data_IF_190672103640
#
_entry.id   IF_190672103640
#
_cell.length_a   1.000
_cell.length_b   1.000
_cell.length_c   1.000
_cell.angle_alpha   90.00
_cell.angle_beta   90.00
_cell.angle_gamma   90.00
#
_symmetry.space_group_name_H-M   'P 1'
#
loop_
_entity.id
_entity.type
_entity.pdbx_description
1 polymer ?
#
# COMPACT_ATOMS: atom_id res chain seq x y z
N UNK A 1 -19.56 15.55 -73.89
CA UNK A 1 -18.35 15.90 -72.68
C UNK A 1 -19.32 16.16 -71.63
N UNK A 2 -19.74 15.63 -70.96
CA UNK A 2 -19.08 15.31 -69.44
C UNK A 2 -17.59 15.36 -69.18
N UNK A 3 -17.27 15.98 -68.19
CA UNK A 3 -16.99 15.62 -66.60
C UNK A 3 -17.15 16.30 -65.72
N UNK A 4 -18.41 16.32 -64.73
CA UNK A 4 -17.93 15.21 -63.71
C UNK A 4 -17.30 16.29 -62.59
N UNK A 5 -18.43 16.76 -61.39
CA UNK A 5 -18.05 16.87 -59.65
C UNK A 5 -17.57 15.80 -59.12
N UNK A 6 -16.12 16.35 -58.87
CA UNK A 6 -15.76 15.38 -57.90
C UNK A 6 -16.05 15.27 -56.49
N UNK A 7 -16.98 14.65 -55.83
CA UNK A 7 -16.93 14.46 -54.49
C UNK A 7 -15.80 14.04 -53.59
N UNK A 8 -15.44 14.46 -52.60
CA UNK A 8 -14.88 13.82 -51.46
C UNK A 8 -15.26 14.32 -50.12
N UNK A 9 -16.15 13.36 -49.46
CA UNK A 9 -16.43 14.08 -48.19
C UNK A 9 -15.69 12.57 -47.70
N UNK A 10 -15.03 13.10 -45.55
CA UNK A 10 -14.87 11.91 -44.96
C UNK A 10 -13.60 11.37 -45.03
N UNK A 11 -12.54 11.68 -44.30
CA UNK A 11 -11.53 10.69 -43.21
C UNK A 11 -11.78 10.77 -41.99
N UNK A 12 -13.29 10.48 -40.99
CA UNK A 12 -13.46 9.77 -39.88
C UNK A 12 -12.56 8.25 -40.37
N UNK A 13 -11.39 7.72 -39.47
CA UNK A 13 -10.82 7.00 -39.66
C UNK A 13 -12.08 5.64 -39.31
N UNK A 14 -12.60 4.75 -40.24
CA UNK A 14 -12.95 3.64 -40.13
C UNK A 14 -12.37 2.66 -39.02
N UNK A 15 -12.86 2.49 -37.91
CA UNK A 15 -12.28 1.26 -36.97
C UNK A 15 -12.21 0.02 -37.81
N UNK A 16 -11.21 -0.67 -39.04
CA UNK A 16 -11.79 -1.82 -39.68
C UNK A 16 -11.40 -2.53 -37.70
N UNK A 17 -12.48 -3.42 -38.55
CA UNK A 17 -12.25 -4.40 -37.10
C UNK A 17 -11.40 -5.71 -38.11
N UNK A 18 -10.26 -6.17 -37.63
CA UNK A 18 -9.00 -6.90 -37.54
C UNK A 18 -10.02 -7.68 -36.91
N UNK A 19 -10.63 -8.71 -38.16
CA UNK A 19 -11.26 -10.22 -37.78
C UNK A 19 -10.34 -11.09 -37.94
N UNK A 20 -9.80 -11.46 -36.92
CA UNK A 20 -9.00 -12.53 -36.74
C UNK A 20 -10.44 -14.11 -36.37
N UNK A 21 -10.15 -15.16 -37.48
CA UNK A 21 -11.58 -15.96 -37.42
C UNK A 21 -11.55 -17.11 -36.21
N UNK A 22 -12.11 -16.44 -35.37
CA UNK A 22 -12.79 -16.62 -34.58
C UNK A 22 -14.38 -16.21 -34.00
N UNK A 23 -15.27 -17.41 -34.43
CA UNK A 23 -16.77 -16.76 -34.39
C UNK A 23 -17.34 -16.00 -33.32
N UNK A 24 -16.74 -16.09 -32.25
CA UNK A 24 -16.88 -15.38 -30.73
C UNK A 24 -16.16 -14.16 -30.79
N UNK A 25 -16.51 -12.79 -31.03
CA UNK A 25 -15.81 -12.21 -30.05
C UNK A 25 -15.66 -12.10 -28.87
N UNK A 26 -14.58 -12.49 -28.49
CA UNK A 26 -13.92 -12.50 -26.91
C UNK A 26 -14.13 -10.73 -26.39
N UNK A 27 -15.28 -10.16 -26.48
CA UNK A 27 -15.21 -9.14 -25.80
C UNK A 27 -14.62 -9.19 -24.47
N UNK A 28 -13.24 -8.95 -24.42
CA UNK A 28 -12.86 -8.86 -22.70
C UNK A 28 -13.82 -7.96 -22.13
N UNK A 29 -13.80 -8.34 -20.61
CA UNK A 29 -15.01 -8.20 -19.71
C UNK A 29 -15.18 -6.21 -19.32
N UNK A 30 -13.76 -5.70 -19.67
CA UNK A 30 -13.38 -4.05 -19.99
C UNK A 30 -14.57 -3.63 -21.04
N UNK A 31 -14.51 -4.22 -21.91
CA UNK A 31 -15.32 -3.76 -23.44
C UNK A 31 -16.86 -4.42 -23.14
N UNK A 32 -17.61 -5.31 -22.34
CA UNK A 32 -18.53 -5.46 -21.65
C UNK A 32 -18.91 -4.37 -20.80
N UNK A 33 -18.36 -3.94 -19.86
CA UNK A 33 -18.46 -3.24 -19.24
C UNK A 33 -18.84 -2.02 -19.69
N UNK A 34 -18.13 -1.41 -20.67
CA UNK A 34 -18.46 -0.33 -21.42
C UNK A 34 -19.39 -0.35 -22.10
N UNK A 35 -19.71 -1.51 -22.90
CA UNK A 35 -20.91 -1.49 -23.28
C UNK A 35 -22.15 -1.06 -22.61
N UNK A 36 -22.33 -2.42 -21.31
CA UNK A 36 -23.32 -2.05 -20.43
C UNK A 36 -23.51 -0.28 -19.80
N UNK A 37 -22.44 0.54 -20.13
CA UNK A 37 -22.64 1.85 -19.39
C UNK A 37 -23.11 2.41 -20.82
N UNK A 38 -22.69 2.62 -21.82
CA UNK A 38 -23.02 2.78 -23.03
C UNK A 38 -24.67 2.25 -22.90
N UNK A 39 -25.31 0.99 -22.86
CA UNK A 39 -26.29 0.88 -22.67
C UNK A 39 -27.33 1.63 -21.92
N UNK A 40 -26.77 1.93 -20.38
CA UNK A 40 -27.41 2.63 -19.30
C UNK A 40 -27.65 3.81 -19.77
N UNK A 41 -26.49 4.40 -20.35
CA UNK A 41 -26.77 5.86 -20.63
C UNK A 41 -27.87 5.91 -22.41
N UNK A 42 -27.96 4.89 -22.93
CA UNK A 42 -29.34 4.49 -24.31
C UNK A 42 -30.45 4.53 -23.97
N UNK A 43 -30.31 3.96 -22.46
CA UNK A 43 -31.88 3.40 -21.61
C UNK A 43 -32.37 4.92 -21.37
N UNK A 44 -31.46 5.38 -20.49
CA UNK A 44 -31.64 6.77 -19.96
C UNK A 44 -32.08 7.79 -20.71
N UNK A 45 -31.50 8.00 -21.89
CA UNK A 45 -31.78 8.88 -22.73
C UNK A 45 -33.25 8.42 -23.64
N UNK A 46 -33.56 7.07 -23.70
CA UNK A 46 -35.04 6.62 -24.73
C UNK A 46 -36.04 6.94 -23.92
N UNK A 47 -35.37 6.55 -22.21
CA UNK A 47 -36.39 7.05 -20.90
C UNK A 47 -36.34 8.76 -21.09
N UNK A 48 -35.88 9.59 -21.28
CA UNK A 48 -35.77 10.66 -21.10
C UNK A 48 -36.81 11.34 -22.20
N UNK A 49 -36.24 11.00 -23.30
CA UNK A 49 -37.21 11.13 -24.40
C UNK A 49 -38.60 11.15 -24.53
N UNK A 50 -38.78 9.81 -23.53
CA UNK A 50 -40.08 9.01 -23.46
C UNK A 50 -41.11 10.08 -22.59
N UNK A 51 -40.20 10.70 -21.60
CA UNK A 51 -41.08 11.68 -20.49
C UNK A 51 -40.59 13.22 -21.18
N UNK A 52 -39.88 13.80 -21.90
CA UNK A 52 -40.38 14.64 -23.07
C UNK A 52 -41.38 14.67 -24.02
N UNK A 53 -41.83 13.38 -24.49
CA UNK A 53 -42.63 13.27 -25.42
C UNK A 53 -44.59 12.95 -24.40
N UNK A 54 -44.24 12.99 -23.33
CA UNK A 54 -45.43 12.67 -22.45
C UNK A 54 -45.89 11.25 -22.46
N UNK A 55 -45.16 10.32 -22.93
CA UNK A 55 -45.20 8.95 -22.75
C UNK A 55 -44.98 8.03 -21.44
N UNK A 56 -44.06 8.96 -20.79
CA UNK A 56 -44.15 8.16 -19.09
C UNK A 56 -43.63 9.80 -18.09
N UNK A 57 -44.26 9.26 -16.79
CA UNK A 57 -43.87 10.38 -16.07
C UNK A 57 -42.58 10.47 -15.51
N UNK A 58 -42.49 11.32 -14.58
CA UNK A 58 -41.36 11.45 -13.85
C UNK A 58 -41.43 10.76 -12.70
N UNK A 59 -42.32 10.22 -11.78
CA UNK A 59 -42.90 9.24 -11.15
C UNK A 59 -42.09 7.76 -11.87
N UNK A 60 -42.65 7.72 -12.96
CA UNK A 60 -41.98 5.96 -13.39
C UNK A 60 -40.71 6.30 -13.99
N UNK A 61 -40.13 7.68 -13.62
CA UNK A 61 -38.55 7.45 -14.16
C UNK A 61 -37.69 7.13 -12.80
N UNK A 62 -38.29 7.50 -11.72
CA UNK A 62 -37.72 7.12 -10.30
C UNK A 62 -38.39 5.66 -9.82
N UNK A 63 -39.42 5.33 -10.13
CA UNK A 63 -39.69 3.90 -9.96
C UNK A 63 -38.97 2.64 -10.95
N UNK A 64 -38.08 3.49 -12.20
CA UNK A 64 -37.07 2.39 -13.08
C UNK A 64 -35.71 2.64 -12.24
N UNK A 65 -35.46 4.09 -11.67
CA UNK A 65 -33.71 3.70 -10.77
C UNK A 65 -34.08 2.73 -9.94
N UNK A 66 -35.18 2.68 -9.10
CA UNK A 66 -35.50 1.43 -7.80
C UNK A 66 -35.13 0.24 -8.55
N UNK A 67 -34.41 0.09 -9.64
CA UNK A 67 -34.22 -1.15 -10.20
C UNK A 67 -32.89 -1.12 -11.00
N UNK A 68 -32.44 -0.51 -10.70
CA UNK A 68 -30.76 -0.50 -11.18
C UNK A 68 -29.96 -1.46 -9.92
N UNK A 69 -28.45 -1.97 -10.34
CA UNK A 69 -28.04 -2.89 -10.13
C UNK A 69 -27.44 -1.95 -9.29
N UNK A 70 -27.27 -2.23 -7.34
CA UNK A 70 -26.45 -1.87 -6.57
C UNK A 70 -25.55 -1.22 -6.80
N UNK A 71 -24.10 -1.70 -7.74
CA UNK A 71 -23.07 -1.34 -8.09
C UNK A 71 -23.08 0.16 -9.25
N UNK A 72 -24.17 -0.35 -9.73
CA UNK A 72 -24.43 1.27 -10.73
C UNK A 72 -25.38 2.32 -9.70
N UNK A 73 -25.75 1.85 -9.18
CA UNK A 73 -26.54 3.19 -8.30
C UNK A 73 -25.32 3.50 -6.72
N UNK A 74 -24.38 2.92 -6.33
CA UNK A 74 -23.66 2.73 -5.12
C UNK A 74 -22.49 4.15 -6.46
N UNK A 75 -22.33 3.74 -7.34
CA UNK A 75 -20.63 4.43 -8.16
C UNK A 75 -22.18 6.01 -8.75
N UNK A 76 -23.13 5.93 -9.03
CA UNK A 76 -23.95 7.08 -9.14
C UNK A 76 -23.81 8.62 -8.47
N UNK A 77 -23.98 7.59 -6.85
CA UNK A 77 -24.22 8.23 -5.87
C UNK A 77 -22.95 8.82 -5.55
N UNK A 78 -22.00 7.85 -5.87
CA UNK A 78 -20.40 8.23 -4.93
C UNK A 78 -19.28 9.51 -6.45
N UNK A 79 -19.74 9.85 -7.38
CA UNK A 79 -20.03 10.73 -8.07
C UNK A 79 -21.14 11.53 -7.84
N UNK A 80 -21.91 11.75 -7.24
CA UNK A 80 -23.05 13.00 -7.24
C UNK A 80 -21.97 12.74 -5.98
N UNK A 81 -21.72 12.94 -5.12
CA UNK A 81 -21.34 13.43 -3.83
C UNK A 81 -19.81 13.57 -3.83
N UNK A 82 -18.83 13.41 -4.80
CA UNK A 82 -18.00 14.15 -5.21
C UNK A 82 -18.31 15.06 -5.17
N UNK A 83 -19.13 15.25 -6.49
CA UNK A 83 -19.61 16.60 -7.18
C UNK A 83 -19.93 17.51 -6.31
N UNK A 84 -20.40 17.42 -5.15
CA UNK A 84 -20.57 18.45 -3.72
C UNK A 84 -19.84 18.84 -3.30
N UNK A 85 -18.73 17.74 -3.12
CA UNK A 85 -17.18 17.96 -2.22
C UNK A 85 -17.68 17.33 -0.69
N UNK A 86 -18.64 16.54 -0.88
CA UNK A 86 -18.93 15.48 0.23
C UNK A 86 -18.47 13.77 -0.44
N UNK A 87 -17.38 13.71 -0.86
CA UNK A 87 -16.85 12.31 -0.47
C UNK A 87 -16.56 11.58 0.96
N UNK A 88 -16.76 12.46 1.64
CA UNK A 88 -16.87 11.70 3.36
C UNK A 88 -18.11 10.89 3.50
N UNK A 89 -19.42 11.13 2.61
CA UNK A 89 -20.55 10.29 2.98
C UNK A 89 -20.35 9.21 2.19
N UNK A 90 -19.29 8.79 1.55
CA UNK A 90 -19.16 7.76 0.63
C UNK A 90 -19.31 6.69 1.58
N UNK A 91 -20.13 6.31 2.57
CA UNK A 91 -20.50 4.98 3.48
C UNK A 91 -20.87 3.58 2.84
N UNK A 92 -20.49 2.79 3.64
CA UNK A 92 -21.21 0.99 2.94
C UNK A 92 -23.12 1.47 3.53
N UNK A 93 -23.62 1.29 2.17
CA UNK A 93 -25.04 1.27 2.75
C UNK A 93 -25.37 -0.09 2.68
N UNK A 94 -26.81 -0.89 3.33
CA UNK A 94 -26.95 -1.92 2.72
C UNK A 94 -28.32 -1.47 1.54
N UNK A 95 -27.60 -2.93 0.46
CA UNK A 95 -28.27 -3.17 -1.04
C UNK A 95 -29.06 -2.35 -1.65
N UNK A 96 -30.62 -1.93 -1.17
CA UNK A 96 -31.44 -0.78 -2.04
C UNK A 96 -31.17 0.58 -1.40
N UNK A 97 -30.69 1.03 -0.20
CA UNK A 97 -30.37 2.05 0.09
C UNK A 97 -29.94 3.06 -0.73
N UNK A 98 -28.55 2.54 -1.72
CA UNK A 98 -27.87 3.35 -3.03
C UNK A 98 -28.87 3.74 -3.69
N UNK A 99 -29.66 3.26 -3.88
CA UNK A 99 -30.64 3.11 -5.11
C UNK A 99 -31.55 4.65 -4.33
N UNK A 100 -31.93 4.14 -3.78
CA UNK A 100 -33.06 5.02 -2.29
C UNK A 100 -32.59 6.53 -2.34
N UNK A 101 -31.12 6.51 -2.10
CA UNK A 101 -30.39 7.66 -1.59
C UNK A 101 -30.11 8.77 -2.65
N UNK A 102 -29.88 7.99 -3.85
CA UNK A 102 -29.66 8.48 -5.34
C UNK A 102 -31.18 8.88 -5.61
N UNK A 103 -32.52 8.41 -6.03
CA UNK A 103 -33.45 8.95 -5.80
C UNK A 103 -33.94 9.81 -5.10
N UNK A 104 -33.52 9.44 -3.51
CA UNK A 104 -33.98 10.99 -2.74
C UNK A 104 -33.15 12.29 -3.13
N UNK A 105 -32.14 12.28 -3.46
CA UNK A 105 -31.39 13.09 -4.20
C UNK A 105 -31.70 13.75 -5.04
N UNK A 106 -32.17 13.04 -6.59
CA UNK A 106 -32.70 13.56 -7.87
C UNK A 106 -34.08 13.97 -7.55
N UNK A 107 -35.05 13.70 -6.66
CA UNK A 107 -36.37 14.49 -6.11
C UNK A 107 -35.81 15.36 -6.10
N UNK A 108 -35.57 16.67 -5.53
CA UNK A 108 -34.44 17.48 -4.87
C UNK A 108 -34.24 18.67 -6.05
N UNK A 109 -33.77 18.02 -6.88
CA UNK A 109 -32.93 19.06 -8.39
C UNK A 109 -34.07 19.38 -9.10
N UNK A 110 -33.67 20.49 -9.75
CA UNK A 110 -34.70 20.88 -10.29
C UNK A 110 -35.31 20.44 -11.65
N UNK A 111 -33.84 19.69 -12.27
CA UNK A 111 -34.03 18.88 -13.39
C UNK A 111 -33.66 17.30 -13.25
N UNK A 112 -34.05 16.46 -12.42
CA UNK A 112 -33.93 15.16 -12.48
C UNK A 112 -32.89 14.37 -13.08
N UNK A 113 -33.92 14.46 -14.23
CA UNK A 113 -33.49 13.70 -15.66
C UNK A 113 -32.22 14.11 -16.26
N UNK A 114 -31.79 15.31 -16.69
CA UNK A 114 -30.59 15.92 -17.05
C UNK A 114 -29.34 15.81 -15.63
N UNK A 115 -29.74 15.86 -14.61
CA UNK A 115 -29.02 15.41 -13.52
C UNK A 115 -28.53 13.96 -13.42
N UNK A 116 -29.09 12.92 -13.50
CA UNK A 116 -28.99 11.50 -13.95
C UNK A 116 -28.16 11.22 -15.28
N UNK A 117 -28.23 12.44 -16.16
CA UNK A 117 -27.88 11.97 -17.32
C UNK A 117 -26.50 12.34 -17.55
N UNK A 118 -26.11 13.88 -16.78
CA UNK A 118 -24.61 14.09 -16.25
C UNK A 118 -23.60 13.19 -15.43
N UNK A 119 -24.83 12.26 -14.11
CA UNK A 119 -24.07 11.43 -13.54
C UNK A 119 -23.21 10.28 -14.76
N UNK A 120 -24.97 9.51 -15.10
CA UNK A 120 -23.98 8.62 -16.00
C UNK A 120 -23.63 8.84 -17.12
N UNK A 121 -23.02 9.87 -17.86
CA UNK A 121 -21.87 10.24 -18.84
C UNK A 121 -20.39 10.47 -17.82
N UNK A 122 -20.57 11.27 -16.79
CA UNK A 122 -19.51 11.15 -15.96
C UNK A 122 -18.92 9.59 -15.33
N UNK A 123 -19.94 8.84 -15.47
CA UNK A 123 -19.46 7.35 -15.32
C UNK A 123 -18.55 6.87 -16.13
N UNK A 124 -19.19 7.27 -17.15
CA UNK A 124 -18.79 6.70 -18.77
C UNK A 124 -17.38 7.24 -19.20
N UNK A 125 -17.27 8.61 -18.31
CA UNK A 125 -15.85 9.58 -19.22
C UNK A 125 -14.86 8.97 -17.73
N UNK A 126 -15.18 8.95 -16.61
CA UNK A 126 -14.12 9.22 -15.26
C UNK A 126 -14.51 7.65 -14.40
N UNK A 127 -15.15 6.35 -14.55
CA UNK A 127 -14.98 5.49 -13.61
C UNK A 127 -13.86 4.06 -14.08
N UNK A 128 -13.11 3.99 -13.68
CA UNK A 128 -12.55 2.38 -14.11
C UNK A 128 -13.01 1.42 -13.83
N UNK A 129 -13.22 0.86 -15.18
CA UNK A 129 -14.06 -0.41 -14.85
C UNK A 129 -13.68 -1.33 -13.66
N UNK A 130 -14.17 -2.23 -13.25
CA UNK A 130 -13.81 -3.51 -12.28
C UNK A 130 -13.19 -4.40 -12.54
N UNK A 131 -12.83 -4.88 -13.85
CA UNK A 131 -11.86 -5.74 -14.22
C UNK A 131 -10.83 -5.29 -13.90
N UNK A 132 -10.09 -3.62 -14.15
CA UNK A 132 -8.73 -3.40 -14.04
C UNK A 132 -8.44 -3.39 -12.55
N UNK A 133 -9.16 -3.70 -11.63
CA UNK A 133 -8.96 -3.87 -10.18
C UNK A 133 -8.55 -5.23 -10.05
N UNK A 134 -8.86 -6.20 -10.38
CA UNK A 134 -8.74 -7.63 -9.72
C UNK A 134 -7.00 -7.97 -9.61
N UNK A 135 -6.80 -6.86 -10.82
CA UNK A 135 -4.79 -7.78 -10.23
C UNK A 135 -4.39 -7.63 -9.00
N UNK A 136 -5.03 -6.93 -8.05
CA UNK A 136 -4.86 -6.38 -6.74
C UNK A 136 -5.27 -6.65 -5.71
N UNK A 137 -6.93 -6.64 -5.94
CA UNK A 137 -7.72 -7.07 -4.50
C UNK A 137 -7.55 -7.81 -3.90
N UNK A 138 -7.05 -9.35 -4.66
CA UNK A 138 -6.03 -10.15 -2.88
C UNK A 138 -4.65 -10.30 -2.55
N UNK A 139 -4.38 -9.11 -3.13
CA UNK A 139 -2.79 -8.99 -3.08
C UNK A 139 -2.61 -7.50 -2.21
N UNK A 140 -1.98 -7.73 -0.86
CA UNK A 140 -2.02 -6.43 -0.10
C UNK A 140 -0.65 -5.66 -0.52
N UNK A 141 0.19 -6.83 -0.80
CA UNK A 141 1.71 -5.96 -1.59
C UNK A 141 1.56 -5.64 -2.60
N UNK A 142 0.46 -5.49 -3.97
CA UNK A 142 0.37 -4.84 -5.13
C UNK A 142 -0.91 -3.87 -4.18
N UNK A 143 -1.86 -3.76 -3.39
CA UNK A 143 -2.32 -2.32 -3.11
C UNK A 143 -1.72 -1.33 -1.97
N UNK A 144 -0.53 -1.73 -1.42
CA UNK A 144 0.16 -1.05 -0.73
C UNK A 144 1.37 -0.13 -1.76
N UNK A 145 1.72 -0.87 -2.61
CA UNK A 145 2.16 -0.29 -3.78
C UNK A 145 1.31 0.92 -4.27
N UNK A 146 0.45 0.63 -4.93
CA UNK A 146 -0.36 1.49 -5.27
C UNK A 146 -0.70 2.39 -4.25
N UNK A 147 -1.44 2.19 -3.36
CA UNK A 147 -1.37 3.22 -2.30
C UNK A 147 -0.04 4.37 -2.07
N UNK A 148 1.08 3.76 -2.44
CA UNK A 148 2.01 4.42 -2.12
C UNK A 148 2.74 5.64 -3.53
N UNK A 149 2.09 5.01 -4.68
CA UNK A 149 2.02 6.00 -5.42
C UNK A 149 0.93 6.81 -5.24
N UNK A 150 -0.08 7.16 -4.71
CA UNK A 150 -0.64 8.31 -4.00
C UNK A 150 -0.87 8.59 -2.81
N UNK A 151 0.10 8.50 -2.23
CA UNK A 151 0.11 8.75 -0.70
C UNK A 151 0.14 9.73 -0.01
N UNK A 152 0.44 10.96 -1.31
CA UNK A 152 -0.01 12.34 -0.39
C UNK A 152 -1.31 12.71 -0.28
N UNK A 153 -2.58 11.93 -1.64
CA UNK A 153 -4.35 12.05 -1.76
C UNK A 153 -4.43 11.44 -0.49
N UNK A 154 -3.72 10.55 0.66
CA UNK A 154 -4.29 9.67 0.89
C UNK A 154 -3.93 9.82 2.94
N UNK A 155 -3.27 10.91 2.73
CA UNK A 155 -2.36 11.68 4.10
C UNK A 155 -2.62 11.72 5.20
N UNK A 156 -4.43 11.86 5.27
CA UNK A 156 -5.27 12.21 5.93
C UNK A 156 -5.93 11.19 6.43
N UNK A 157 -5.67 9.69 6.06
CA UNK A 157 -6.53 8.54 5.94
C UNK A 157 -5.46 7.62 6.85
N UNK A 158 -6.19 6.43 7.63
CA UNK A 158 -5.56 5.49 8.57
C UNK A 158 -6.10 4.55 8.46
N UNK A 159 -5.74 2.98 7.51
CA UNK A 159 -6.32 1.91 7.45
C UNK A 159 -5.65 0.97 8.11
N UNK A 160 -6.46 0.49 8.67
CA UNK A 160 -6.15 -0.76 9.66
C UNK A 160 -6.23 -2.31 8.69
N UNK A 161 -5.28 -2.63 9.06
CA UNK A 161 -5.16 -4.13 8.16
C UNK A 161 -5.43 -4.04 6.73
N UNK A 162 -5.39 -5.74 6.24
CA UNK A 162 -5.42 -5.93 4.67
C UNK A 162 -7.11 -5.36 4.72
N UNK A 163 -8.28 -5.65 4.94
CA UNK A 163 -9.59 -5.28 4.11
C UNK A 163 -9.96 -4.12 3.97
N UNK A 164 -9.35 -2.72 4.75
CA UNK A 164 -9.66 -1.32 5.19
C UNK A 164 -8.70 -0.76 3.52
N UNK A 165 -7.00 -1.24 3.70
CA UNK A 165 -6.77 -0.40 2.53
C UNK A 165 -7.06 -0.93 1.10
N UNK A 166 -7.07 -2.53 1.25
CA UNK A 166 -7.34 -2.56 -0.51
C UNK A 166 -8.98 -2.47 -0.72
N UNK A 167 -9.72 -2.02 0.28
CA UNK A 167 -11.03 -1.74 -0.35
C UNK A 167 -10.91 -0.56 -0.58
N UNK A 168 -9.79 0.83 0.25
CA UNK A 168 -9.77 2.00 0.09
C UNK A 168 -9.21 2.34 -1.32
N UNK A 169 -7.81 1.30 -1.72
CA UNK A 169 -7.45 1.58 -2.74
C UNK A 169 -8.28 1.41 -4.11
N UNK A 170 -8.87 0.19 -4.23
CA UNK A 170 -9.92 -0.01 -5.11
C UNK A 170 -10.88 0.89 -5.44
N UNK A 171 -11.60 1.40 -4.39
CA UNK A 171 -12.47 2.53 -4.43
C UNK A 171 -11.88 3.98 -4.83
N UNK A 172 -11.03 4.11 -4.14
CA UNK A 172 -10.22 5.16 -4.85
C UNK A 172 -10.20 5.25 -6.71
N UNK A 173 -9.33 4.02 -7.24
CA UNK A 173 -9.06 3.45 -8.53
C UNK A 173 -9.89 3.65 -8.97
N UNK A 174 -11.27 3.68 -8.66
CA UNK A 174 -12.77 2.96 -9.26
C UNK A 174 -13.03 4.79 -9.68
N UNK A 175 -13.09 5.25 -8.60
CA UNK A 175 -14.01 6.00 -8.17
C UNK A 175 -13.65 7.89 -8.50
N UNK A 176 -11.98 7.64 -8.76
CA UNK A 176 -11.23 9.30 -8.32
C UNK A 176 -9.81 8.77 -9.83
N UNK A 177 -10.05 7.81 -10.52
CA UNK A 177 -8.69 7.36 -11.67
C UNK A 177 -8.48 8.22 -12.13
N UNK A 178 -8.45 9.67 -12.68
CA UNK A 178 -8.15 10.62 -12.79
C UNK A 178 -7.26 11.75 -12.02
N UNK A 179 -6.99 11.61 -11.06
CA UNK A 179 -6.36 11.79 -9.85
C UNK A 179 -5.26 11.04 -9.93
N UNK A 180 -5.67 9.55 -9.92
CA UNK A 180 -4.61 8.34 -9.83
C UNK A 180 -3.64 9.14 -11.42
N UNK A 181 -4.52 9.01 -12.35
CA UNK A 181 -3.62 9.29 -13.63
C UNK A 181 -2.56 10.96 -13.64
N UNK A 182 -3.21 11.75 -13.12
CA UNK A 182 -1.72 13.16 -13.03
C UNK A 182 -1.11 13.41 -12.09
N UNK A 183 -0.79 12.11 -10.88
CA UNK A 183 -0.10 12.02 -10.10
C UNK A 183 0.75 10.73 -9.49
N UNK A 184 0.19 10.11 -9.74
CA UNK A 184 1.01 8.62 -9.66
C UNK A 184 2.44 8.29 -10.39
N UNK A 185 2.88 9.18 -11.44
CA UNK A 185 4.18 9.15 -12.01
C UNK A 185 5.12 9.58 -11.44
N UNK A 186 4.73 10.73 -9.95
CA UNK A 186 5.31 11.47 -9.21
C UNK A 186 6.67 10.90 -8.01
N UNK A 187 5.67 9.96 -7.35
CA UNK A 187 6.01 8.89 -7.09
C UNK A 187 6.31 7.23 -7.11
N UNK A 188 6.39 7.12 -9.14
CA UNK A 188 7.01 6.09 -9.56
C UNK A 188 7.96 5.25 -9.49
N UNK A 189 8.50 4.09 -8.60
CA UNK A 189 10.02 4.20 -8.68
C UNK A 189 10.68 4.55 -10.11
N UNK A 190 12.09 5.06 -10.27
CA UNK A 190 12.80 4.55 -11.30
C UNK A 190 13.34 3.08 -11.15
N UNK A 191 12.76 2.41 -12.59
CA UNK A 191 13.28 1.33 -12.93
C UNK A 191 13.56 1.07 -14.02
N UNK A 192 14.32 0.04 -14.34
CA UNK A 192 14.98 -0.38 -15.91
C UNK A 192 14.24 -0.47 -16.75
N UNK A 193 13.03 -0.84 -16.57
CA UNK A 193 11.93 -0.64 -18.12
C UNK A 193 10.75 0.14 -17.55
N UNK A 194 10.93 1.04 -18.28
CA UNK A 194 9.66 1.61 -18.19
C UNK A 194 8.91 1.47 -19.75
N UNK A 195 7.57 1.33 -19.45
CA UNK A 195 6.67 1.06 -20.59
C UNK A 195 5.94 2.23 -20.99
N UNK A 196 5.93 2.67 -22.72
CA UNK A 196 5.18 3.91 -22.83
C UNK A 196 3.66 3.51 -22.41
N UNK A 197 2.91 4.44 -22.57
CA UNK A 197 1.61 4.52 -22.25
C UNK A 197 0.84 4.53 -23.46
N UNK A 198 -0.14 3.75 -23.69
CA UNK A 198 -0.82 3.60 -25.14
C UNK A 198 -2.21 3.33 -24.35
N UNK A 199 -3.48 3.99 -25.12
CA UNK A 199 -4.42 3.27 -25.03
C UNK A 199 -5.20 4.37 -24.21
N UNK A 200 -6.90 4.02 -23.84
CA UNK A 200 -7.58 4.82 -23.24
C UNK A 200 -6.99 5.55 -21.86
N UNK A 201 -7.63 6.87 -21.59
CA UNK A 201 -6.83 7.61 -20.43
C UNK A 201 -6.89 7.42 -19.22
N UNK A 202 -8.51 6.57 -19.15
CA UNK A 202 -9.07 5.75 -17.94
C UNK A 202 -8.45 4.10 -17.48
N UNK A 203 -7.72 4.11 -18.40
CA UNK A 203 -7.25 2.67 -18.03
C UNK A 203 -5.94 2.41 -18.18
N UNK A 204 -4.83 3.46 -18.98
CA UNK A 204 -3.91 3.44 -19.36
C UNK A 204 -2.78 3.25 -18.64
N UNK A 205 -3.06 4.49 -17.44
CA UNK A 205 -2.03 4.32 -16.18
C UNK A 205 -2.18 2.86 -15.24
N UNK A 206 -3.38 2.64 -15.29
CA UNK A 206 -2.77 1.54 -14.47
C UNK A 206 -2.74 0.09 -14.97
N UNK A 207 -2.82 -0.06 -16.22
CA UNK A 207 -2.92 -0.81 -16.79
C UNK A 207 -1.15 -0.97 -17.46
N UNK A 208 -0.39 0.45 -17.13
CA UNK A 208 1.38 0.82 -17.24
C UNK A 208 1.51 0.33 -15.97
N UNK A 209 1.14 0.62 -15.10
CA UNK A 209 1.91 0.68 -13.48
C UNK A 209 1.78 -1.04 -13.10
N UNK A 210 0.98 -1.70 -14.01
CA UNK A 210 0.71 -3.15 -13.36
C UNK A 210 1.77 -3.59 -13.93
N UNK A 211 1.95 -3.32 -15.74
CA UNK A 211 2.56 -4.06 -16.03
C UNK A 211 4.81 -3.76 -15.46
N UNK A 212 4.69 -2.68 -15.21
CA UNK A 212 5.69 -2.38 -14.53
C UNK A 212 5.87 -2.94 -13.76
N UNK A 213 5.26 -2.71 -12.41
CA UNK A 213 5.27 -3.26 -10.98
C UNK A 213 5.54 -5.10 -11.13
N UNK A 214 4.70 -5.44 -11.97
CA UNK A 214 4.72 -6.86 -12.66
C UNK A 214 6.14 -7.75 -12.61
N UNK A 215 7.04 -6.88 -13.56
CA UNK A 215 8.23 -7.09 -14.22
C UNK A 215 8.98 -6.62 -13.67
N UNK A 216 9.07 -5.85 -12.76
CA UNK A 216 10.13 -5.04 -11.75
C UNK A 216 10.18 -5.20 -9.95
N UNK A 217 8.73 -6.04 -9.62
CA UNK A 217 8.44 -6.35 -8.45
C UNK A 217 9.55 -7.43 -8.23
N UNK A 218 9.85 -7.61 -7.14
CA UNK A 218 10.85 -7.94 -6.06
C UNK A 218 10.80 -9.86 -5.75
N UNK A 219 11.14 -10.39 -6.44
CA UNK A 219 11.02 -11.77 -6.84
C UNK A 219 11.47 -12.43 -5.01
N UNK A 220 10.94 -13.70 -4.59
CA UNK A 220 11.58 -13.88 -3.38
C UNK A 220 12.36 -14.39 -2.71
N UNK A 221 13.45 -13.00 -2.03
CA UNK A 221 14.90 -13.57 -1.78
C UNK A 221 14.92 -14.35 -0.83
N UNK A 222 15.98 -15.21 -0.79
CA UNK A 222 15.63 -16.41 -0.06
C UNK A 222 16.00 -16.70 1.76
N UNK A 223 16.24 -15.45 2.25
CA UNK A 223 16.74 -15.10 3.22
C UNK A 223 15.85 -14.25 3.99
N UNK A 224 15.24 -14.23 3.82
CA UNK A 224 13.67 -13.62 4.62
C UNK A 224 12.75 -14.32 4.72
N UNK A 225 12.36 -15.28 5.69
CA UNK A 225 11.38 -16.29 6.15
C UNK A 225 10.65 -15.29 6.51
N UNK A 226 9.49 -15.89 6.12
CA UNK A 226 7.78 -14.95 6.29
C UNK A 226 7.53 -15.92 7.71
N UNK A 227 8.10 -17.01 8.01
CA UNK A 227 7.73 -17.79 9.17
C UNK A 227 8.16 -17.65 10.60
N UNK A 228 9.29 -16.09 10.01
CA UNK A 228 9.90 -16.33 11.49
C UNK A 228 9.47 -14.46 11.52
N UNK A 229 8.77 -14.58 12.42
CA UNK A 229 7.90 -13.46 13.22
C UNK A 229 9.53 -12.58 13.70
N UNK A 230 10.32 -13.15 14.98
CA UNK A 230 11.46 -12.48 14.69
C UNK A 230 12.22 -11.18 13.55
N UNK A 231 12.99 -12.36 12.99
CA UNK A 231 12.78 -11.46 11.49
C UNK A 231 12.06 -10.70 11.05
N UNK A 232 10.94 -10.82 11.00
CA UNK A 232 10.05 -9.59 9.82
C UNK A 232 9.94 -8.67 11.47
N UNK A 233 9.65 -8.36 12.39
CA UNK A 233 9.87 -7.77 13.19
C UNK A 233 11.07 -6.79 13.32
N UNK A 234 12.10 -7.31 12.88
CA UNK A 234 13.82 -6.97 13.06
C UNK A 234 13.44 -6.23 11.54
N UNK A 235 13.18 -6.58 10.51
CA UNK A 235 12.97 -6.27 9.22
C UNK A 235 12.46 -5.01 9.10
N UNK A 236 11.19 -5.34 9.45
CA UNK A 236 10.15 -3.97 10.03
C UNK A 236 11.57 -2.57 10.94
N UNK A 237 11.61 -2.60 11.83
CA UNK A 237 12.14 -2.11 12.90
C UNK A 237 14.01 -1.27 11.77
N UNK A 238 14.25 -2.33 11.21
CA UNK A 238 15.08 -1.97 10.63
C UNK A 238 15.47 -0.81 9.64
N UNK A 239 13.96 -1.28 8.39
CA UNK A 239 13.39 -0.05 7.38
C UNK A 239 13.09 1.38 8.41
N UNK A 240 12.67 1.54 9.49
CA UNK A 240 11.99 2.17 10.20
C UNK A 240 13.27 3.65 10.77
N UNK A 241 14.23 3.06 10.85
CA UNK A 241 15.84 3.26 11.60
C UNK A 241 16.01 4.29 10.63
N UNK A 242 16.51 5.43 11.83
CA UNK A 242 17.01 7.05 10.93
C UNK A 242 18.23 6.95 9.97
N UNK A 243 17.93 7.47 8.73
CA UNK A 243 18.86 7.17 8.21
C UNK A 243 18.44 6.10 7.38
N UNK A 244 17.02 5.09 7.45
CA UNK A 244 16.97 4.19 6.64
C UNK A 244 15.13 4.32 6.25
N UNK A 245 15.26 5.06 6.31
CA UNK A 245 13.00 5.58 6.04
C UNK A 245 12.53 5.12 5.30
N UNK A 246 12.83 3.83 4.37
CA UNK A 246 12.12 3.06 3.51
C UNK A 246 11.00 2.84 3.49
N UNK A 247 10.46 2.29 5.03
CA UNK A 247 8.91 1.81 4.90
C UNK A 247 8.29 2.97 4.54
N UNK A 248 7.03 2.52 3.72
CA UNK A 248 6.23 2.99 2.84
C UNK A 248 4.89 3.15 3.70
N UNK A 249 4.07 4.21 3.52
CA UNK A 249 2.58 3.87 3.89
C UNK A 249 2.90 4.41 5.67
N UNK A 250 4.16 5.06 6.28
CA UNK A 250 4.06 5.05 7.46
C UNK A 250 3.19 6.33 8.11
N UNK A 251 2.07 5.96 9.14
CA UNK A 251 1.16 6.77 9.84
C UNK A 251 0.44 6.56 8.74
N UNK A 252 -0.02 5.86 7.54
CA UNK A 252 -1.61 5.66 6.86
C UNK A 252 -2.30 4.27 6.75
N UNK A 253 -0.93 3.38 7.46
CA UNK A 253 -1.00 2.07 6.93
C UNK A 253 -0.36 1.15 8.40
N UNK A 254 -1.47 0.36 9.13
CA UNK A 254 -1.11 -0.13 10.23
C UNK A 254 -1.40 -1.89 10.06
N UNK A 255 -0.46 -2.50 9.94
CA UNK A 255 -0.89 -4.22 10.10
C UNK A 255 -1.12 -4.72 11.08
N UNK A 256 -1.91 -5.46 11.17
CA UNK A 256 -2.67 -6.35 12.18
C UNK A 256 -1.89 -7.28 12.50
N UNK A 257 -1.00 -8.32 11.88
CA UNK A 257 0.04 -9.51 12.04
C UNK A 257 1.48 -9.61 11.08
N UNK A 258 1.90 -10.34 11.21
CA UNK A 258 3.11 -10.95 10.99
C UNK A 258 3.27 -10.82 9.36
N UNK A 259 2.21 -11.28 8.60
CA UNK A 259 2.25 -11.58 7.25
C UNK A 259 1.78 -10.19 6.46
N UNK A 260 1.23 -9.19 7.04
CA UNK A 260 1.16 -8.25 6.42
C UNK A 260 2.01 -6.77 7.08
N UNK A 261 2.54 -7.34 8.47
CA UNK A 261 4.23 -6.64 7.97
C UNK A 261 5.12 -7.41 7.01
N UNK A 262 5.32 -8.36 6.76
CA UNK A 262 6.18 -8.90 6.03
C UNK A 262 5.82 -8.23 4.27
N UNK A 263 4.33 -8.37 3.88
CA UNK A 263 3.95 -8.05 2.71
C UNK A 263 4.58 -5.91 2.66
N UNK A 264 4.31 -5.73 3.75
CA UNK A 264 4.34 -4.21 3.52
C UNK A 264 6.11 -3.52 3.37
N UNK A 265 6.30 -4.70 4.26
CA UNK A 265 8.85 -4.94 3.88
C UNK A 265 8.45 -5.32 2.52
N UNK A 266 8.21 -6.24 1.86
CA UNK A 266 7.66 -6.24 0.64
C UNK A 266 7.34 -4.76 -0.33
N UNK A 267 7.10 -4.82 -0.13
CA UNK A 267 6.16 -3.26 -1.04
C UNK A 267 7.39 -2.16 -0.77
N UNK A 268 7.61 -2.13 0.45
CA UNK A 268 8.46 -0.93 0.28
C UNK A 268 10.39 -1.42 0.07
N UNK A 269 10.38 -2.11 0.04
CA UNK A 269 11.77 -3.11 -1.45
C UNK A 269 11.13 -2.33 -2.53
N UNK A 270 10.08 -3.01 -2.91
CA UNK A 270 9.38 -2.81 -4.35
C UNK A 270 10.08 -0.98 -4.88
N UNK A 271 9.42 -0.41 -4.12
CA UNK A 271 8.98 0.94 -4.47
C UNK A 271 10.74 1.39 -4.48
N UNK A 272 11.86 0.98 -3.94
CA UNK A 272 13.25 0.89 -4.50
C UNK A 272 13.78 1.07 -5.87
N UNK A 273 14.29 1.80 -6.21
CA UNK A 273 15.10 1.79 -7.63
C UNK A 273 15.69 -0.06 -7.87
N UNK A 274 15.65 -0.14 -9.11
CA UNK A 274 16.33 -1.36 -9.45
C UNK A 274 17.61 -0.81 -10.37
N UNK A 275 17.45 0.23 -10.42
CA UNK A 275 18.62 0.68 -11.66
C UNK A 275 19.71 0.62 -11.07
N UNK A 276 20.89 0.34 -11.20
CA UNK A 276 22.11 0.13 -10.84
C UNK A 276 22.77 1.85 -10.77
N UNK A 277 23.40 2.32 -10.13
CA UNK A 277 23.55 3.29 -9.45
C UNK A 277 25.93 3.56 -9.16
N UNK A 278 26.30 4.08 -10.05
CA UNK A 278 27.62 4.41 -9.61
C UNK A 278 28.27 4.75 -7.83
N UNK A 279 27.21 5.92 -7.89
CA UNK A 279 27.34 6.25 -6.43
C UNK A 279 27.02 5.55 -5.15
N UNK A 280 26.12 4.67 -5.81
CA UNK A 280 25.81 3.44 -4.44
C UNK A 280 26.64 2.24 -4.21
N UNK A 281 26.76 2.26 -2.79
CA UNK A 281 27.32 0.49 -2.55
C UNK A 281 28.87 1.15 -1.41
N UNK A 282 29.04 -0.16 -0.51
CA UNK A 282 30.25 0.01 -0.26
C UNK A 282 31.58 0.35 -0.48
N UNK A 283 32.48 1.31 0.42
CA UNK A 283 33.72 1.54 -0.33
C UNK A 283 34.45 0.47 -0.68
N UNK A 284 34.37 -0.84 -1.08
CA UNK A 284 35.05 -1.54 -1.95
C UNK A 284 34.02 -2.39 -3.15
N UNK A 285 32.80 -1.77 -2.79
CA UNK A 285 31.96 -2.36 -4.39
C UNK A 285 30.71 -1.26 -4.34
N UNK A 286 30.79 -0.51 -5.63
CA UNK A 286 30.21 0.24 -6.02
C UNK A 286 29.17 -0.38 -7.18
N UNK A 287 28.05 0.58 -7.90
CA UNK A 287 27.00 0.12 -8.71
C UNK A 287 26.48 -0.68 -8.38
N UNK A 288 25.77 -0.71 -7.37
CA UNK A 288 24.29 -1.34 -6.79
C UNK A 288 23.04 -0.31 -7.20
N UNK A 289 22.38 -0.80 -7.60
CA UNK A 289 20.90 -0.46 -7.52
C UNK A 289 20.55 -0.11 -6.15
N UNK A 290 19.86 1.06 -5.54
CA UNK A 290 19.25 1.33 -4.00
C UNK A 290 18.38 -0.05 -3.60
N UNK A 291 17.91 -0.66 -4.76
CA UNK A 291 17.35 -2.02 -3.99
C UNK A 291 18.28 -3.02 -3.36
N UNK A 292 19.15 -2.71 -4.57
CA UNK A 292 19.85 -4.37 -4.22
C UNK A 292 21.15 -3.91 -2.92
N UNK A 293 21.58 -2.62 -2.74
CA UNK A 293 21.75 -2.25 -1.64
C UNK A 293 21.47 -2.71 -0.33
N UNK A 294 20.44 -1.76 -0.39
CA UNK A 294 19.74 -1.96 1.35
C UNK A 294 19.21 -3.82 1.50
N UNK A 295 18.65 -4.51 0.64
CA UNK A 295 18.81 -5.90 0.74
C UNK A 295 20.25 -6.45 1.13
N UNK A 296 21.28 -5.74 0.53
CA UNK A 296 22.70 -6.52 1.34
C UNK A 296 23.02 -6.14 2.16
N UNK A 297 22.42 -5.23 2.52
CA UNK A 297 23.14 -3.96 3.91
C UNK A 297 22.02 -4.69 5.19
N UNK A 298 20.73 -5.10 4.83
CA UNK A 298 19.76 -6.02 5.49
C UNK A 298 20.23 -7.20 5.76
N UNK A 299 20.83 -8.29 4.97
CA UNK A 299 20.81 -9.36 4.85
C UNK A 299 22.12 -9.57 5.99
N UNK A 300 23.32 -8.93 5.65
CA UNK A 300 24.59 -8.83 6.57
C UNK A 300 24.08 -8.54 8.07
N UNK A 301 23.58 -7.00 8.10
CA UNK A 301 23.43 -7.01 9.30
C UNK A 301 22.45 -7.74 10.42
N UNK A 302 21.89 -8.94 9.69
CA UNK A 302 21.16 -9.77 10.19
C UNK A 302 21.62 -11.10 10.56
N UNK A 303 22.49 -11.42 9.68
CA UNK A 303 23.62 -12.17 9.94
C UNK A 303 24.57 -11.87 10.70
N UNK A 304 24.83 -10.83 11.07
CA UNK A 304 26.14 -10.43 12.03
C UNK A 304 25.10 -10.27 13.47
N UNK A 305 24.31 -9.97 13.87
CA UNK A 305 23.98 -9.98 14.90
C UNK A 305 23.06 -11.91 15.32
N UNK A 306 22.96 -12.66 14.20
CA UNK A 306 22.65 -14.15 14.37
C UNK A 306 24.20 -14.39 14.58
N UNK A 307 25.34 -13.83 14.04
CA UNK A 307 26.67 -14.18 14.42
C UNK A 307 27.35 -14.04 15.86
N UNK A 308 26.66 -12.45 16.50
CA UNK A 308 27.27 -12.33 17.85
C UNK A 308 26.34 -12.92 18.68
N UNK A 309 24.76 -13.70 18.32
CA UNK A 309 23.93 -14.02 19.15
C UNK A 309 24.96 -15.82 19.46
N UNK A 310 25.29 -16.37 18.12
CA UNK A 310 26.51 -17.56 18.09
C UNK A 310 27.49 -17.69 18.68
N UNK A 311 28.22 -16.27 18.58
CA UNK A 311 29.56 -15.96 19.32
C UNK A 311 29.18 -15.61 21.09
N UNK A 312 27.88 -15.78 21.56
CA UNK A 312 27.62 -15.65 22.74
C UNK A 312 27.03 -17.23 22.97
N UNK A 313 27.57 -18.37 22.92
CA UNK A 313 27.93 -19.30 23.87
C UNK A 313 27.00 -18.42 25.25
N UNK A 314 26.38 -19.54 25.87
CA UNK A 314 26.03 -19.26 27.27
C UNK A 314 27.41 -19.53 28.00
N UNK A 315 28.98 -19.45 27.57
CA UNK A 315 29.49 -20.20 28.52
C UNK A 315 30.86 -18.84 27.94
N UNK A 316 31.07 -17.64 27.24
CA UNK A 316 32.39 -16.74 27.04
C UNK A 316 31.90 -15.14 27.40
N UNK A 317 31.20 -14.53 28.29
CA UNK A 317 31.56 -13.29 28.60
C UNK A 317 30.97 -13.08 30.01
N UNK A 318 32.37 -13.53 31.24
CA UNK A 318 32.12 -13.15 32.64
C UNK A 318 34.07 -12.72 32.53
N UNK A 319 34.48 -11.99 31.31
CA UNK A 319 35.66 -11.69 31.18
C UNK A 319 35.66 -10.30 31.92
N UNK A 320 35.82 -10.53 33.35
CA UNK A 320 35.69 -9.23 34.15
C UNK A 320 37.34 -8.40 33.82
N UNK A 321 37.53 -6.99 33.22
CA UNK A 321 38.81 -6.07 32.51
C UNK A 321 39.05 -5.40 33.82
N UNK A 322 40.13 -5.93 34.36
CA UNK A 322 41.00 -5.67 34.97
C UNK A 322 41.62 -3.94 34.45
N UNK A 323 42.02 -3.02 34.78
CA UNK A 323 42.48 -1.80 34.23
C UNK A 323 44.38 -2.17 34.60
N UNK A 324 45.35 -1.92 33.82
CA UNK A 324 46.59 -1.71 34.19
C UNK A 324 47.22 -1.69 35.16
N UNK A 325 46.95 -0.27 35.75
CA UNK A 325 47.39 -0.15 37.34
C UNK A 325 47.07 -0.91 37.90
N UNK A 326 46.03 -1.91 37.99
CA UNK A 326 45.47 -2.50 38.92
C UNK A 326 45.70 -4.18 39.08
N UNK A 327 46.63 -4.40 38.12
CA UNK A 327 46.75 -6.01 37.82
C UNK A 327 48.29 -6.09 38.53
N UNK A 328 48.91 -5.41 38.93
CA UNK A 328 50.32 -5.47 40.05
C UNK A 328 49.95 -5.87 41.34
N UNK A 329 48.34 -4.80 41.81
CA UNK A 329 48.02 -4.80 43.19
C UNK A 329 47.29 -6.20 43.33
N UNK A 330 46.56 -6.76 42.29
CA UNK A 330 45.66 -7.86 42.09
C UNK A 330 46.40 -9.30 42.06
N UNK A 331 47.72 -9.19 41.77
CA UNK A 331 49.13 -10.34 41.47
C UNK A 331 49.11 -10.34 43.00
N UNK A 332 49.93 -9.31 43.69
CA UNK A 332 50.23 -9.51 45.26
C UNK A 332 48.98 -9.74 46.07
N UNK A 333 47.51 -9.55 46.02
CA UNK A 333 46.10 -10.10 46.58
C UNK A 333 46.23 -12.09 46.44
N UNK A 334 46.47 -12.21 44.91
CA UNK A 334 46.07 -13.49 45.21
C UNK A 334 47.66 -14.21 45.50
N UNK A 335 48.83 -13.31 45.19
CA UNK A 335 49.88 -14.30 46.28
C UNK A 335 49.20 -14.18 47.78
N UNK A 336 49.44 -13.12 48.38
CA UNK A 336 48.71 -13.18 49.82
C UNK A 336 48.04 -14.48 50.37
N UNK A 337 47.15 -14.31 49.68
CA UNK A 337 45.78 -14.93 50.07
C UNK A 337 45.69 -16.73 49.68
N UNK A 338 46.57 -16.74 48.31
CA UNK A 338 46.42 -18.12 47.77
C UNK A 338 45.12 -18.50 46.86
N UNK A 339 44.54 -17.51 46.83
CA UNK A 339 42.73 -17.34 45.90
C UNK A 339 43.55 -17.13 44.38
N UNK A 340 42.53 -18.05 43.37
CA UNK A 340 42.48 -17.88 42.31
C UNK A 340 41.88 -16.65 42.01
N UNK A 341 42.34 -15.86 40.71
CA UNK A 341 41.71 -14.64 39.97
C UNK A 341 39.69 -14.91 40.12
N UNK A 342 39.09 -15.80 39.96
CA UNK A 342 37.94 -16.37 40.17
C UNK A 342 37.60 -16.13 41.30
N UNK A 343 38.09 -17.15 42.16
CA UNK A 343 37.66 -17.21 43.87
C UNK A 343 38.09 -15.78 44.17
N UNK A 344 39.14 -14.79 43.96
CA UNK A 344 38.67 -13.39 44.41
C UNK A 344 37.40 -12.86 44.09
N UNK A 345 37.14 -12.69 42.89
CA UNK A 345 35.99 -11.58 42.20
C UNK A 345 34.93 -12.45 43.26
N UNK A 346 34.79 -13.40 43.17
CA UNK A 346 33.29 -14.10 43.75
C UNK A 346 33.23 -13.95 45.27
N UNK A 347 34.14 -14.19 45.96
CA UNK A 347 34.11 -14.05 47.11
C UNK A 347 34.30 -12.35 47.59
N UNK A 348 34.51 -11.63 46.43
CA UNK A 348 34.59 -10.08 47.02
C UNK A 348 33.09 -9.56 46.52
N UNK A 349 32.43 -10.14 45.72
CA UNK A 349 30.85 -10.15 45.12
C UNK A 349 29.85 -10.44 46.21
N UNK A 350 30.11 -11.90 47.04
CA UNK A 350 29.55 -12.25 48.15
C UNK A 350 29.88 -11.29 49.73
N UNK A 351 30.94 -10.61 49.31
CA UNK A 351 30.93 -9.76 50.49
C UNK A 351 30.83 -8.33 51.20
N UNK A 352 30.57 -7.98 49.77
CA UNK A 352 29.92 -6.73 48.62
C UNK A 352 28.42 -6.93 48.91
N UNK A 353 27.72 -7.98 48.91
CA UNK A 353 26.63 -8.43 48.87
C UNK A 353 25.43 -8.17 49.95
N UNK A 354 26.88 -9.00 51.01
CA UNK A 354 26.27 -9.82 52.75
C UNK A 354 26.47 -7.99 53.17
N UNK A 355 27.53 -7.26 53.08
CA UNK A 355 27.72 -5.64 53.52
C UNK A 355 26.48 -4.59 53.11
N UNK A 356 26.27 -4.84 51.88
CA UNK A 356 24.89 -4.32 51.26
C UNK A 356 23.31 -4.52 52.13
N UNK A 357 23.38 -5.84 52.31
CA UNK A 357 22.68 -6.70 52.88
C UNK A 357 22.00 -5.95 54.55
N UNK A 358 23.50 -6.17 55.05
CA UNK A 358 23.82 -5.67 56.38
C UNK A 358 23.54 -4.03 56.97
N UNK A 359 23.90 -3.46 55.86
CA UNK A 359 23.41 -2.00 55.85
C UNK A 359 22.31 -1.44 55.59
N UNK A 360 21.27 -2.24 54.91
CA UNK A 360 19.69 -2.50 54.83
C UNK A 360 19.05 -2.60 55.92
N UNK A 361 19.63 -3.58 56.77
CA UNK A 361 18.93 -3.94 58.13
C UNK A 361 19.58 -2.98 59.42
N UNK A 362 20.56 -2.34 59.20
CA UNK A 362 21.01 -1.18 60.05
C UNK A 362 19.97 -0.24 60.20
N UNK A 363 19.59 0.67 58.37
CA UNK A 363 18.59 1.30 57.89
C UNK A 363 17.11 1.29 58.94
N UNK A 364 16.46 0.14 59.04
CA UNK A 364 15.37 -0.39 59.33
C UNK A 364 16.01 -0.53 60.75
N UNK A 365 16.65 -0.44 61.53
CA UNK A 365 16.57 -0.66 63.00
C UNK A 365 16.44 0.76 63.79
N UNK A 366 17.09 2.01 63.18
CA UNK A 366 17.08 3.36 63.71
C UNK A 366 15.93 3.89 63.70
N UNK A 367 14.92 3.30 62.83
CA UNK A 367 13.39 4.39 62.81
C UNK A 367 12.37 4.33 63.68
N UNK A 368 12.58 2.96 64.29
CA UNK A 368 11.63 2.53 65.29
C UNK A 368 12.33 2.48 67.12
N UNK A 369 13.27 3.17 66.53
CA UNK A 369 13.62 4.00 68.27
C UNK A 369 14.07 5.14 68.82
N UNK A 370 13.05 6.06 68.61
CA UNK A 370 12.89 7.82 68.80
C UNK A 370 11.39 7.58 69.19
N UNK A 371 10.92 7.17 69.56
CA UNK A 371 9.64 7.43 70.01
C UNK A 371 9.55 7.80 71.65
#
# INVERSE_FOLDING_TARGET
>A
MNTALSTQVHNVYPAQPVFVDNPNPVFDQSTQQYISSKIIRFVGDEYIRDVKNQKRSIEDFHKGLSKIGESDAKSLLYIKNYFQGRSWENISFDGDDYANQLIFHLKYCDNPLEEFNNLVRYKIDNILPETYLEWFKNDLRCSLFLAHLINHLMVHEAYKGRQELIQAVADFLRYNIYFFNNEYMGNLPHYSLVLQRYGDQRTASIETVKSVYLKNRTENFDWIDPKNDQMIDWSYKYLCGKGREYIILKGIFFPENTQEKYELILASLDVLSNVDDRSIGTKNKKGFSLRAYVLFSMEKAWRSQKQYAKERPSSENDSVKIYKPNIPKLEALMAYSGLTLKQMVNNSIEQMYDQLIANNSDTLGKDDASG
#
